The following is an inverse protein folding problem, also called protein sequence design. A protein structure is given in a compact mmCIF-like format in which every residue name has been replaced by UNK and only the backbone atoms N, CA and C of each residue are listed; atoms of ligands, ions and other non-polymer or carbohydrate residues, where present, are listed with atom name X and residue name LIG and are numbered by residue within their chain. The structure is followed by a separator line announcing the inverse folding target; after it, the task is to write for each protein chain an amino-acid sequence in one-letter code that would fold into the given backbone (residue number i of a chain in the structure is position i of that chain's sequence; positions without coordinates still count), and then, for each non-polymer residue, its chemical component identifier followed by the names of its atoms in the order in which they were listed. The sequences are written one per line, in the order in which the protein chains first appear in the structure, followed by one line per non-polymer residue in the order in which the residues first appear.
data_IF_910784738058
#
_entry.id   IF_910784738058
#
_cell.length_a   1.000
_cell.length_b   1.000
_cell.length_c   1.000
_cell.angle_alpha   90.00
_cell.angle_beta   90.00
_cell.angle_gamma   90.00
#
_symmetry.space_group_name_H-M   'P 1'
#
loop_
_entity.id
_entity.type
_entity.pdbx_description
1 polymer ?
#
# COMPACT_ATOMS: atom_id res chain seq x y z
N UNK A 1 7.01 -13.97 -12.41
CA UNK A 1 6.67 -12.68 -11.97
C UNK A 1 5.50 -12.45 -11.27
N UNK A 2 4.66 -12.45 -10.27
CA UNK A 2 3.71 -12.24 -9.61
C UNK A 2 2.94 -10.90 -9.03
N UNK A 3 2.01 -10.31 -9.29
CA UNK A 3 1.40 -9.32 -8.56
C UNK A 3 -0.22 -9.38 -8.48
N UNK A 4 0.26 -8.16 -6.50
CA UNK A 4 -0.91 -8.77 -5.51
C UNK A 4 -1.12 -7.05 -5.43
N UNK A 5 -2.85 -6.91 -5.65
CA UNK A 5 -3.55 -5.69 -5.01
C UNK A 5 -4.15 -6.14 -3.91
N UNK A 6 -3.70 -5.06 -3.12
CA UNK A 6 -4.56 -4.94 -1.78
C UNK A 6 -5.25 -3.84 -1.73
N UNK A 7 -6.47 -4.23 -1.14
CA UNK A 7 -7.35 -2.61 -1.66
C UNK A 7 -8.24 -2.81 0.18
N UNK A 8 -7.92 -1.39 0.90
CA UNK A 8 -8.35 -1.08 2.13
C UNK A 8 -10.08 -0.26 1.85
N UNK A 9 -10.88 -1.04 1.86
CA UNK A 9 -12.51 0.07 1.31
C UNK A 9 -12.41 0.76 2.41
N UNK A 10 -11.89 0.91 3.24
CA UNK A 10 -12.05 1.94 4.86
C UNK A 10 -11.26 3.25 4.45
N UNK A 11 -10.10 3.12 3.53
CA UNK A 11 -9.19 4.04 3.17
C UNK A 11 -10.53 5.32 2.88
N UNK A 12 -9.83 6.68 3.34
CA UNK A 12 -10.56 7.49 2.80
C UNK A 12 -11.52 8.14 3.19
N UNK A 13 -12.32 9.06 2.15
CA UNK A 13 -13.86 9.48 2.30
C UNK A 13 -14.94 8.21 1.84
N UNK A 14 -14.09 7.47 0.63
CA UNK A 14 -15.07 6.78 0.28
C UNK A 14 -14.54 5.49 -0.26
N UNK A 15 -15.18 4.17 -0.24
CA UNK A 15 -14.93 2.95 -0.51
C UNK A 15 -14.10 2.98 -2.51
N UNK A 16 -13.13 3.14 -2.62
CA UNK A 16 -12.21 2.83 -3.80
C UNK A 16 -12.03 1.38 -4.74
N UNK A 17 -13.09 0.49 -3.91
CA UNK A 17 -12.95 -0.60 -4.53
C UNK A 17 -13.91 -0.83 -5.60
N UNK A 18 -15.00 -0.18 -5.20
CA UNK A 18 -15.93 -0.53 -6.77
C UNK A 18 -15.37 0.56 -7.65
N UNK A 19 -14.56 1.73 -7.89
CA UNK A 19 -13.84 2.08 -8.98
C UNK A 19 -12.73 1.49 -9.49
N UNK A 20 -11.97 1.12 -8.47
CA UNK A 20 -10.52 0.74 -8.42
C UNK A 20 -10.55 -0.54 -8.87
N UNK A 21 -10.83 -1.58 -8.88
CA UNK A 21 -11.25 -3.15 -9.53
C UNK A 21 -11.52 -2.92 -10.62
N UNK A 22 -12.46 -2.85 -11.60
CA UNK A 22 -12.45 -2.23 -13.07
C UNK A 22 -10.84 -1.74 -13.75
N UNK A 23 -10.62 -0.88 -12.89
CA UNK A 23 -9.31 -0.09 -13.64
C UNK A 23 -8.44 -0.52 -13.43
N UNK A 24 -8.20 -1.73 -12.68
CA UNK A 24 -7.10 -2.60 -12.80
C UNK A 24 -6.90 -3.61 -13.14
N UNK A 25 -8.14 -4.18 -13.68
CA UNK A 25 -8.29 -5.06 -14.83
C UNK A 25 -8.29 -4.95 -16.09
N UNK A 26 -8.73 -3.08 -15.92
CA UNK A 26 -8.27 -2.66 -17.70
C UNK A 26 -7.12 -2.74 -17.89
N UNK A 27 -6.16 -2.13 -16.97
CA UNK A 27 -4.86 -1.97 -16.83
C UNK A 27 -3.62 -3.42 -16.84
N UNK A 28 -4.43 -3.87 -16.23
CA UNK A 28 -3.66 -5.49 -16.82
C UNK A 28 -3.82 -6.00 -17.85
N UNK A 29 -4.94 -5.97 -18.45
CA UNK A 29 -5.52 -6.50 -20.08
C UNK A 29 -3.98 -5.85 -20.67
N UNK A 30 -4.51 -4.37 -20.96
CA UNK A 30 -3.14 -3.59 -21.32
C UNK A 30 -1.47 -3.70 -21.18
N UNK A 31 -1.39 -4.51 -20.30
CA UNK A 31 0.14 -4.84 -19.77
C UNK A 31 0.01 -6.21 -20.41
N UNK A 32 -1.13 -6.87 -21.12
CA UNK A 32 -0.96 -8.06 -21.50
C UNK A 32 -0.70 -9.19 -20.47
N UNK A 33 -1.22 -8.86 -18.97
CA UNK A 33 -1.82 -9.98 -18.06
C UNK A 33 -2.63 -11.03 -18.56
N UNK A 34 -3.12 -11.82 -17.59
CA UNK A 34 -3.77 -13.10 -17.73
C UNK A 34 -4.28 -12.69 -16.47
N UNK A 35 -5.25 -13.79 -16.17
CA UNK A 35 -5.96 -13.49 -14.47
C UNK A 35 -5.57 -14.25 -13.60
N UNK A 36 -4.20 -14.88 -14.06
CA UNK A 36 -3.04 -15.92 -13.27
C UNK A 36 -1.48 -15.02 -12.98
N UNK A 37 -1.82 -14.23 -13.19
CA UNK A 37 -0.35 -13.22 -13.56
C UNK A 37 -0.84 -12.15 -11.92
N UNK A 38 -1.70 -11.95 -11.78
CA UNK A 38 -2.36 -11.01 -10.39
C UNK A 38 -3.57 -11.63 -10.02
N UNK A 39 -3.30 -10.88 -8.49
CA UNK A 39 -4.66 -10.99 -7.35
C UNK A 39 -4.97 -10.07 -6.94
N UNK A 40 -6.24 -9.50 -6.56
CA UNK A 40 -6.68 -8.32 -5.71
C UNK A 40 -7.54 -8.85 -4.58
N UNK A 41 -6.99 -8.50 -3.48
CA UNK A 41 -8.00 -8.62 -1.84
C UNK A 41 -8.39 -7.54 -1.60
N UNK A 42 -9.20 -7.47 -0.66
CA UNK A 42 -9.79 -6.44 -0.16
C UNK A 42 -9.88 -6.71 1.68
N UNK A 43 -8.84 -5.69 2.07
CA UNK A 43 -8.48 -5.98 3.73
C UNK A 43 -10.05 -5.57 4.24
N UNK A 44 -9.93 -6.76 5.17
CA UNK A 44 -11.09 -6.90 6.55
C UNK A 44 -10.98 -5.84 7.69
N UNK A 45 -9.79 -5.91 8.06
CA UNK A 45 -9.62 -5.84 9.50
C UNK A 45 -7.37 -4.79 9.49
N UNK A 46 -7.23 -4.26 10.28
CA UNK A 46 -6.08 -3.91 10.49
C UNK A 46 -4.97 -4.63 10.90
N UNK A 47 -3.94 -4.69 10.47
CA UNK A 47 -2.99 -6.20 9.78
C UNK A 47 -3.37 -6.75 8.82
N UNK A 48 -4.71 -6.75 8.10
CA UNK A 48 -5.15 -7.62 7.50
C UNK A 48 -4.00 -7.54 5.30
N UNK A 49 -3.40 -6.39 5.43
CA UNK A 49 -2.68 -6.14 4.62
C UNK A 49 -1.32 -6.96 4.67
N UNK A 50 -0.87 -6.82 6.17
CA UNK A 50 0.51 -7.15 6.61
C UNK A 50 0.45 -8.94 5.98
N UNK A 51 -0.56 -9.52 6.69
CA UNK A 51 -0.39 -11.05 6.66
C UNK A 51 -0.82 -11.35 5.50
N UNK A 52 -1.49 -10.56 4.22
CA UNK A 52 -1.87 -10.97 2.79
C UNK A 52 -0.24 -10.70 2.08
N UNK A 53 0.48 -9.70 2.38
CA UNK A 53 1.20 -9.28 2.14
C UNK A 53 2.41 -10.56 2.27
N UNK A 54 2.68 -10.82 3.23
CA UNK A 54 3.85 -12.10 3.94
C UNK A 54 3.67 -13.13 3.15
N UNK A 55 2.05 -13.55 3.12
CA UNK A 55 1.94 -15.17 2.92
C UNK A 55 2.27 -14.80 1.37
N UNK A 56 1.72 -13.53 0.37
CA UNK A 56 1.87 -14.00 -0.99
C UNK A 56 3.77 -13.81 -1.22
N UNK A 57 4.56 -13.14 -0.14
CA UNK A 57 5.98 -12.80 -0.66
C UNK A 57 6.51 -14.33 -0.25
N UNK A 58 5.82 -15.14 0.76
CA UNK A 58 6.58 -16.38 1.38
C UNK A 58 6.66 -17.33 -0.19
N UNK A 59 5.08 -17.24 -0.71
CA UNK A 59 4.40 -18.43 -1.86
C UNK A 59 5.75 -18.03 -3.05
N UNK A 60 5.77 -16.55 -3.17
CA UNK A 60 6.47 -16.44 -4.41
C UNK A 60 7.66 -16.60 -3.92
N UNK A 61 8.57 -16.55 -2.65
CA UNK A 61 9.71 -16.79 -2.99
C UNK A 61 10.12 -18.32 -3.11
N UNK A 62 9.19 -19.31 -2.14
CA UNK A 62 8.99 -21.06 -2.53
C UNK A 62 8.56 -21.32 -4.18
N UNK A 63 8.28 -20.39 -4.89
CA UNK A 63 7.90 -20.70 -6.07
C UNK A 63 9.06 -20.04 -7.27
N UNK A 64 10.26 -19.75 -6.68
CA UNK A 64 11.47 -18.72 -7.36
C UNK A 64 10.64 -17.40 -8.05
N UNK A 65 9.43 -17.04 -7.51
CA UNK A 65 9.35 -16.04 -8.50
C UNK A 65 9.49 -14.74 -7.73
N UNK A 66 9.51 -13.33 -8.38
CA UNK A 66 9.45 -11.78 -7.94
C UNK A 66 7.82 -11.61 -7.74
N UNK A 67 7.85 -10.42 -6.96
CA UNK A 67 6.12 -10.26 -6.34
C UNK A 67 6.50 -8.94 -6.54
N UNK A 68 5.55 -8.25 -7.12
CA UNK A 68 4.91 -6.97 -6.80
C UNK A 68 3.79 -6.74 -6.19
N UNK A 69 3.65 -5.66 -4.96
CA UNK A 69 2.46 -5.09 -4.50
C UNK A 69 2.23 -4.07 -4.32
N UNK A 70 0.84 -3.54 -4.89
CA UNK A 70 0.28 -2.55 -4.97
C UNK A 70 -0.88 -2.14 -3.39
N UNK A 71 -0.80 -1.50 -2.72
CA UNK A 71 -1.81 -1.27 -1.86
C UNK A 71 -2.61 0.53 -1.71
N UNK A 72 -3.91 -0.07 -2.18
CA UNK A 72 -4.85 0.98 -2.28
C UNK A 72 -5.64 1.56 -0.99
N UNK A 73 -4.92 2.73 -0.40
CA UNK A 73 -5.06 2.90 1.11
C UNK A 73 -4.11 4.36 1.39
N UNK A 74 -4.16 4.23 2.60
CA UNK A 74 -3.35 5.19 3.33
C UNK A 74 -1.84 4.56 3.44
N UNK A 75 -1.33 5.78 4.19
CA UNK A 75 -0.06 5.46 5.08
C UNK A 75 -0.01 3.88 5.74
N UNK A 76 -1.27 3.53 6.48
CA UNK A 76 -1.00 2.80 7.17
C UNK A 76 -1.45 1.19 6.26
N UNK A 77 -2.23 1.27 5.54
CA UNK A 77 -2.30 -0.01 4.11
C UNK A 77 -0.68 -0.47 4.09
N UNK A 78 0.27 1.35 3.58
CA UNK A 78 1.07 0.95 2.85
C UNK A 78 2.25 0.27 3.71
N UNK A 79 2.21 0.94 4.92
CA UNK A 79 3.33 0.31 6.12
C UNK A 79 2.97 -1.36 6.77
N UNK A 80 1.78 -1.67 6.74
CA UNK A 80 1.47 -3.23 6.86
C UNK A 80 1.77 -3.91 6.02
N UNK A 81 1.78 -3.75 4.24
CA UNK A 81 2.12 -4.55 3.28
C UNK A 81 3.87 -4.66 3.21
N UNK A 82 4.75 -3.01 3.44
CA UNK A 82 6.07 -3.30 3.77
C UNK A 82 6.43 -3.73 4.82
N UNK A 83 5.78 -4.10 5.85
CA UNK A 83 6.13 -4.95 7.25
C UNK A 83 6.27 -6.26 6.87
N UNK A 84 4.78 -6.75 6.16
CA UNK A 84 4.75 -8.08 5.87
C UNK A 84 5.98 -8.71 4.64
N UNK A 85 6.38 -7.90 3.95
CA UNK A 85 7.35 -8.21 3.20
C UNK A 85 8.79 -8.05 3.43
N UNK A 86 8.71 -7.92 4.72
CA UNK A 86 10.01 -7.06 5.36
C UNK A 86 10.89 -8.70 5.49
N UNK A 87 11.71 -8.83 5.25
CA UNK A 87 13.11 -10.11 4.85
C UNK A 87 12.64 -10.82 3.61
N UNK A 88 11.67 -10.25 2.91
CA UNK A 88 11.80 -11.02 1.20
C UNK A 88 12.47 -9.96 0.31
N UNK A 89 13.19 -10.69 0.24
CA UNK A 89 14.09 -9.73 -0.87
C UNK A 89 13.51 -9.46 -2.78
N UNK A 90 11.95 -10.82 -3.00
CA UNK A 90 12.02 -10.93 -3.98
C UNK A 90 10.54 -10.47 -4.09
N UNK A 91 10.32 -9.28 -3.09
CA UNK A 91 9.06 -8.44 -3.20
C UNK A 91 9.31 -7.10 -3.07
N UNK A 92 8.45 -6.42 -3.94
CA UNK A 92 8.48 -5.08 -3.60
C UNK A 92 6.76 -4.40 -3.34
N UNK A 93 7.18 -3.47 -2.65
CA UNK A 93 5.38 -2.61 -2.64
C UNK A 93 5.10 -1.18 -3.00
N UNK A 94 4.38 -1.26 -3.94
CA UNK A 94 4.23 0.24 -4.36
C UNK A 94 2.77 0.54 -3.39
N UNK A 95 2.22 2.03 -3.66
CA UNK A 95 0.97 2.62 -3.55
C UNK A 95 0.52 3.35 -4.02
N UNK A 96 -1.03 3.14 -4.15
CA UNK A 96 -2.08 4.01 -4.86
C UNK A 96 -2.82 4.61 -3.88
N UNK A 97 -2.40 5.87 -3.95
CA UNK A 97 -3.12 6.95 -2.45
C UNK A 97 -4.53 7.38 -2.49
N UNK A 98 -5.00 6.15 -1.82
CA UNK A 98 -6.44 6.40 -1.35
C UNK A 98 -6.85 7.15 -0.08
N UNK A 99 -5.48 7.12 0.76
CA UNK A 99 -6.02 7.32 1.71
C UNK A 99 -5.85 9.03 2.43
N UNK A 100 -5.96 10.01 3.18
CA UNK A 100 -6.05 11.07 3.75
C UNK A 100 -4.70 11.65 3.77
N UNK A 101 -3.70 11.09 4.15
CA UNK A 101 -2.44 11.80 4.48
C UNK A 101 -1.65 11.51 2.93
N UNK A 102 -1.01 10.01 2.76
CA UNK A 102 -0.58 9.59 1.85
C UNK A 102 1.07 10.60 1.61
N UNK A 103 1.70 10.05 2.71
CA UNK A 103 2.66 10.95 3.19
C UNK A 103 4.17 10.20 2.13
N UNK A 104 4.53 9.05 1.82
CA UNK A 104 5.38 8.51 0.83
C UNK A 104 4.97 9.02 -0.17
N UNK A 105 4.20 9.27 -0.91
CA UNK A 105 3.85 9.81 -2.40
C UNK A 105 4.82 11.12 -2.92
N UNK A 106 4.55 12.21 -1.14
CA UNK A 106 5.38 13.42 -1.53
C UNK A 106 6.71 13.63 -1.63
N UNK A 107 7.24 12.49 -1.13
CA UNK A 107 8.51 12.70 -1.19
C UNK A 107 9.42 11.57 -2.67
N UNK A 108 8.33 11.09 -3.37
CA UNK A 108 8.91 10.15 -4.52
C UNK A 108 8.21 10.43 -5.57
N UNK A 109 7.19 11.57 -5.99
CA UNK A 109 6.33 11.89 -6.63
C UNK A 109 4.84 12.91 -6.47
N UNK A 110 4.44 12.78 -7.38
CA UNK A 110 2.89 13.03 -7.40
C UNK A 110 1.68 12.50 -7.19
N UNK A 111 0.68 13.06 -6.74
CA UNK A 111 -0.68 12.10 -7.00
C UNK A 111 -1.06 11.56 -8.62
N UNK A 112 -0.72 12.12 -9.28
CA UNK A 112 -1.21 12.20 -10.68
C UNK A 112 -0.36 10.80 -11.24
N UNK A 113 0.74 10.60 -10.99
CA UNK A 113 2.02 9.45 -10.98
C UNK A 113 1.52 8.35 -10.81
N UNK A 114 1.02 8.29 -9.17
CA UNK A 114 1.15 7.47 -8.22
C UNK A 114 -0.48 6.69 -8.56
N UNK A 115 -1.80 7.68 -9.51
CA UNK A 115 -2.51 6.92 -9.25
C UNK A 115 -2.80 6.73 -11.02
N UNK A 116 -1.82 6.63 -11.57
CA UNK A 116 -1.88 6.69 -13.54
C UNK A 116 -1.27 4.85 -13.63
N UNK A 117 -2.59 3.74 -13.52
CA UNK A 117 -1.85 2.34 -13.33
C UNK A 117 -1.04 2.21 -14.15
N UNK A 118 -1.27 2.22 -15.56
CA UNK A 118 -0.39 2.20 -16.40
C UNK A 118 0.68 2.43 -16.21
N UNK A 119 1.60 3.42 -15.55
CA UNK A 119 2.81 3.75 -15.68
C UNK A 119 3.25 3.38 -14.12
N UNK A 120 2.26 2.92 -13.71
CA UNK A 120 2.81 1.86 -11.88
C UNK A 120 3.09 1.02 -12.28
N UNK A 121 2.32 -0.29 -13.42
CA UNK A 121 2.52 -1.32 -14.23
C UNK A 121 3.73 -1.40 -14.78
N UNK A 122 4.06 -0.71 -15.55
CA UNK A 122 5.36 -0.42 -16.82
C UNK A 122 6.46 0.28 -15.16
N UNK A 123 6.23 0.85 -14.18
CA UNK A 123 7.43 1.32 -13.58
C UNK A 123 8.46 -0.04 -13.10
N UNK A 124 9.51 0.65 -12.74
CA UNK A 124 10.35 -0.22 -12.39
C UNK A 124 10.71 -0.19 -11.00
N UNK A 125 11.70 -0.75 -10.04
CA UNK A 125 11.80 -1.06 -8.24
C UNK A 125 12.74 0.09 -7.82
N UNK A 126 12.79 0.60 -6.66
CA UNK A 126 13.62 1.21 -6.23
C UNK A 126 13.74 0.34 -5.08
N UNK A 127 15.00 1.00 -4.55
CA UNK A 127 15.36 0.44 -2.96
C UNK A 127 15.57 2.37 -2.27
N UNK A 128 14.64 1.88 -1.05
CA UNK A 128 14.40 2.77 -0.09
C UNK A 128 15.08 2.47 1.06
N UNK A 129 15.74 3.44 1.91
CA UNK A 129 16.06 2.95 3.42
C UNK A 129 14.78 3.34 4.24
N UNK A 130 14.84 2.18 5.15
CA UNK A 130 13.82 2.41 6.22
C UNK A 130 13.78 2.48 7.64
N UNK A 131 13.01 3.04 8.92
CA UNK A 131 13.48 3.34 10.22
C UNK A 131 13.01 2.07 10.80
N UNK A 132 13.61 1.42 11.37
CA UNK A 132 13.05 -0.19 11.99
C UNK A 132 12.94 0.70 13.79
N UNK A 133 11.83 0.53 14.47
CA UNK A 133 11.41 1.16 15.75
C UNK A 133 11.06 0.00 16.65
N UNK A 134 11.05 -0.42 17.62
CA UNK A 134 10.60 -1.41 18.62
C UNK A 134 8.45 -1.31 18.70
N UNK A 135 8.59 -0.43 17.76
CA UNK A 135 6.92 -0.35 17.64
C UNK A 135 6.54 -0.94 16.04
N UNK A 136 7.82 -0.86 15.09
CA UNK A 136 7.66 -1.43 13.71
C UNK A 136 8.38 -0.58 12.34
N UNK A 137 8.38 -1.32 11.59
CA UNK A 137 8.84 -0.45 10.24
C UNK A 137 7.90 1.48 9.87
N UNK A 138 8.74 2.19 9.53
CA UNK A 138 8.63 3.16 8.92
C UNK A 138 9.39 3.44 7.54
N UNK A 139 8.34 3.77 6.52
CA UNK A 139 9.06 4.25 5.32
C UNK A 139 9.07 5.99 5.32
N UNK A 140 8.08 7.08 5.90
CA UNK A 140 8.09 8.33 5.89
C UNK A 140 8.56 8.85 7.19
N UNK A 141 7.39 8.84 8.21
CA UNK A 141 7.51 9.75 9.06
C UNK A 141 7.46 8.56 10.37
N UNK A 142 8.93 8.62 11.68
CA UNK A 142 8.28 8.52 12.93
C UNK A 142 9.17 9.42 13.65
N UNK A 143 7.70 9.71 14.56
CA UNK A 143 7.57 11.10 15.55
C UNK A 143 7.63 10.35 17.10
N UNK A 144 7.84 11.17 17.68
CA UNK A 144 8.15 10.72 19.25
C UNK A 144 7.70 12.33 20.11
N UNK A 145 7.22 12.08 21.07
CA UNK A 145 6.76 12.93 21.94
C UNK A 145 5.41 13.70 21.65
N UNK A 146 5.59 15.09 21.33
CA UNK A 146 4.60 16.06 21.46
C UNK A 146 3.76 15.81 20.07
N UNK A 147 4.66 15.63 18.90
CA UNK A 147 3.96 15.67 17.31
C UNK A 147 3.28 14.22 17.86
N UNK A 148 3.80 13.18 18.02
CA UNK A 148 3.15 11.79 18.34
C UNK A 148 1.18 12.19 19.04
N UNK A 149 1.63 12.75 20.21
CA UNK A 149 0.59 13.11 20.95
C UNK A 149 -0.38 14.08 20.14
N UNK A 150 -0.20 15.22 19.35
CA UNK A 150 -1.14 15.22 18.53
C UNK A 150 -1.68 14.64 17.26
N UNK A 151 -0.84 13.86 16.59
CA UNK A 151 -1.12 13.01 15.92
C UNK A 151 -2.20 11.89 16.39
N UNK A 152 -1.62 11.28 17.22
CA UNK A 152 -2.66 10.44 18.00
C UNK A 152 -4.00 10.90 18.63
N UNK A 153 -4.02 12.20 18.88
CA UNK A 153 -5.11 12.78 19.36
C UNK A 153 -6.28 13.12 18.04
N UNK A 154 -5.65 13.80 16.70
CA UNK A 154 -6.39 13.69 15.95
C UNK A 154 -7.93 13.12 15.54
N UNK A 155 -8.11 11.91 15.85
CA UNK A 155 -9.63 10.99 15.37
C UNK A 155 -10.35 11.61 16.29
N UNK A 156 -10.07 11.89 17.57
CA UNK A 156 -10.50 12.42 18.74
C UNK A 156 -11.43 13.80 18.31
N UNK A 157 -11.10 14.72 17.70
CA UNK A 157 -11.25 15.87 17.13
C UNK A 157 -11.95 15.92 15.65
N UNK A 158 -12.22 14.74 15.20
CA UNK A 158 -12.72 14.86 13.78
C UNK A 158 -14.13 14.54 14.15
N UNK A 159 -14.85 14.37 15.07
CA UNK A 159 -16.23 14.31 15.38
C UNK A 159 -17.08 15.88 16.48
N UNK A 160 -15.85 16.78 16.37
CA UNK A 160 -16.14 17.71 16.51
C UNK A 160 -16.59 18.90 15.73
N UNK A 161 -17.86 19.44 15.36
CA UNK A 161 -18.73 20.22 13.89
C UNK A 161 -17.46 21.42 14.44
N UNK A 162 -16.83 21.70 13.44
CA UNK A 162 -16.71 22.99 13.76
C UNK A 162 -17.49 24.29 13.37
N UNK A 163 -17.84 24.83 13.69
CA UNK A 163 -19.07 26.05 14.01
C UNK A 163 -18.11 26.73 13.01
#
# INVERSE_FOLDING_TARGET
MRYLFLLNPAAGKQDCTVQLIPQIRAAAARAGWSQADYTIHTTEYAGHARELARAAAQEAAQAGDSLRIWTAGGDGTFMEAMTGVQGFSNAAVGCLPYGSGNDFLRTYGTRAEFTDLDAQLAGGEVTIDTMQTNLGLSATICAAGLDAQVAYGIPKFRRIPLC
#
